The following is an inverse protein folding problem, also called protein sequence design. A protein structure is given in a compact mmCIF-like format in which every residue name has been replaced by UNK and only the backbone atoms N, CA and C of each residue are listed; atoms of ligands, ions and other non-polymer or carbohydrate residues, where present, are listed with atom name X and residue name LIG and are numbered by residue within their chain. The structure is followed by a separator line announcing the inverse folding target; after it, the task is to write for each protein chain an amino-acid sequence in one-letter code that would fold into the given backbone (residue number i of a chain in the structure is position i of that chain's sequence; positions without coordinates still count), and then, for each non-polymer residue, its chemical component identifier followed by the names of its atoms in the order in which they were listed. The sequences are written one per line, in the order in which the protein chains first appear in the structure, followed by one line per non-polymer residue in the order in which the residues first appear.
data_IF_200922755574
#
_entry.id   IF_200922755574
#
_cell.length_a   1.000
_cell.length_b   1.000
_cell.length_c   1.000
_cell.angle_alpha   90.00
_cell.angle_beta   90.00
_cell.angle_gamma   90.00
#
_symmetry.space_group_name_H-M   'P 1'
#
loop_
_entity.id
_entity.type
_entity.pdbx_description
1 polymer ?
#
# COMPACT_ATOMS: atom_id res chain seq x y z
N UNK A 1 -33.55 31.36 -44.82
CA UNK A 1 -32.48 30.66 -43.48
C UNK A 1 -32.48 31.23 -41.87
N UNK A 2 -33.19 30.42 -41.74
CA UNK A 2 -33.53 29.95 -39.86
C UNK A 2 -32.19 29.70 -38.97
N UNK A 3 -32.42 30.23 -38.17
CA UNK A 3 -31.37 29.99 -36.53
C UNK A 3 -31.22 28.95 -36.19
N UNK A 4 -30.29 28.07 -35.99
CA UNK A 4 -30.28 26.31 -35.36
C UNK A 4 -30.71 26.81 -34.19
N UNK A 5 -32.16 25.84 -34.00
CA UNK A 5 -32.61 26.10 -33.00
C UNK A 5 -32.05 25.34 -31.46
N UNK A 6 -32.15 25.83 -30.38
CA UNK A 6 -31.59 25.47 -28.92
C UNK A 6 -31.38 24.17 -28.70
N UNK A 7 -30.69 23.59 -28.84
CA UNK A 7 -30.95 22.16 -28.12
C UNK A 7 -30.90 21.70 -26.75
N UNK A 8 -32.19 21.74 -26.55
CA UNK A 8 -32.46 21.38 -24.45
C UNK A 8 -31.58 20.16 -24.15
N UNK A 9 -30.76 20.82 -22.78
CA UNK A 9 -30.33 19.55 -22.20
C UNK A 9 -31.12 18.94 -21.53
N UNK A 10 -30.01 17.95 -22.01
CA UNK A 10 -30.75 16.30 -21.10
C UNK A 10 -30.96 15.89 -19.76
N UNK A 11 -32.03 15.90 -19.54
CA UNK A 11 -33.02 15.72 -17.74
C UNK A 11 -32.16 14.72 -17.34
N UNK A 12 -31.87 14.69 -15.95
CA UNK A 12 -31.05 13.55 -14.68
C UNK A 12 -32.17 12.51 -15.18
N UNK A 13 -31.16 11.22 -15.04
CA UNK A 13 -32.14 9.90 -14.95
C UNK A 13 -31.57 9.04 -13.04
N UNK A 14 -31.88 8.83 -12.46
CA UNK A 14 -31.90 8.39 -11.04
C UNK A 14 -30.82 8.98 -9.94
N UNK A 15 -30.85 10.91 -10.02
CA UNK A 15 -30.16 11.12 -9.32
C UNK A 15 -28.41 11.33 -9.35
N UNK A 16 -28.15 10.52 -9.84
CA UNK A 16 -26.52 10.66 -10.40
C UNK A 16 -26.00 11.60 -11.90
N UNK A 17 -25.33 12.37 -11.34
CA UNK A 17 -24.99 13.03 -12.88
C UNK A 17 -24.69 12.15 -13.78
N UNK A 18 -25.26 12.17 -15.10
CA UNK A 18 -24.79 11.39 -16.32
C UNK A 18 -23.67 12.31 -16.79
N UNK A 19 -23.41 13.63 -16.95
CA UNK A 19 -22.30 14.23 -17.61
C UNK A 19 -21.16 14.72 -16.50
N UNK A 20 -20.29 13.87 -16.24
CA UNK A 20 -19.21 13.96 -15.37
C UNK A 20 -18.51 15.37 -16.46
N UNK A 21 -17.85 16.45 -15.33
CA UNK A 21 -17.30 17.70 -16.66
C UNK A 21 -15.83 16.97 -16.31
N UNK A 22 -15.23 17.81 -17.51
CA UNK A 22 -13.82 17.94 -17.77
C UNK A 22 -13.18 17.62 -16.87
N UNK A 23 -13.35 19.20 -16.13
CA UNK A 23 -12.85 19.09 -14.67
C UNK A 23 -12.50 18.06 -13.72
N UNK A 24 -13.55 17.44 -13.31
CA UNK A 24 -13.92 15.74 -12.70
C UNK A 24 -13.26 14.74 -13.12
N UNK A 25 -13.18 14.26 -14.41
CA UNK A 25 -12.55 13.37 -14.82
C UNK A 25 -10.99 13.92 -14.98
N UNK A 26 -10.42 14.92 -14.77
CA UNK A 26 -9.34 15.45 -14.79
C UNK A 26 -9.01 15.18 -13.36
N UNK A 27 -9.34 15.01 -12.48
CA UNK A 27 -8.88 15.01 -11.44
C UNK A 27 -8.73 13.32 -10.77
N UNK A 28 -9.65 12.94 -11.55
CA UNK A 28 -9.32 11.45 -11.01
C UNK A 28 -8.19 10.89 -12.05
N UNK A 29 -8.50 11.48 -12.95
CA UNK A 29 -6.54 11.21 -14.11
C UNK A 29 -5.51 11.19 -13.06
N UNK A 30 -5.55 12.75 -12.03
CA UNK A 30 -4.79 12.93 -11.32
C UNK A 30 -4.57 11.83 -10.36
N UNK A 31 -3.72 10.74 -11.01
CA UNK A 31 -3.12 10.16 -9.96
C UNK A 31 -3.55 8.63 -9.15
N UNK A 32 -3.55 7.91 -10.17
CA UNK A 32 -3.71 6.45 -9.94
C UNK A 32 -2.42 6.09 -8.79
N UNK A 33 -1.35 6.66 -8.04
CA UNK A 33 -0.40 6.62 -7.85
C UNK A 33 -0.39 6.44 -5.72
N UNK A 34 -1.23 6.84 -5.49
CA UNK A 34 -0.94 7.77 -4.06
C UNK A 34 -1.11 6.63 -2.81
N UNK A 35 -0.48 4.93 -2.84
CA UNK A 35 -0.12 4.54 -2.19
C UNK A 35 1.27 4.76 -1.73
N UNK A 36 1.42 5.50 -0.68
CA UNK A 36 2.44 5.46 0.14
C UNK A 36 2.88 4.51 0.67
N UNK A 37 4.12 4.36 0.38
CA UNK A 37 5.22 3.09 1.30
C UNK A 37 5.49 3.84 2.53
N UNK A 38 5.36 2.90 3.86
CA UNK A 38 6.14 3.28 4.87
C UNK A 38 7.34 2.32 5.35
N UNK A 39 8.14 2.62 5.84
CA UNK A 39 9.84 2.21 5.67
C UNK A 39 10.07 2.30 7.22
N UNK A 40 10.50 0.91 7.80
CA UNK A 40 11.22 1.23 8.94
C UNK A 40 12.71 0.72 8.64
N UNK A 41 13.50 2.09 9.15
CA UNK A 41 14.90 2.27 9.16
C UNK A 41 15.40 1.97 10.63
N UNK A 42 16.85 1.64 10.12
CA UNK A 42 17.39 2.14 11.32
C UNK A 42 18.63 3.38 11.52
N UNK A 43 18.37 3.90 12.91
CA UNK A 43 18.86 5.35 12.73
C UNK A 43 20.25 5.27 13.34
N UNK A 44 20.73 4.29 13.59
CA UNK A 44 22.40 4.23 14.56
C UNK A 44 22.60 2.45 13.31
N UNK A 45 23.51 1.99 14.48
CA UNK A 45 24.47 0.92 14.00
C UNK A 45 24.08 -0.77 14.07
N UNK A 46 22.62 -0.39 14.09
CA UNK A 46 21.76 -1.98 14.12
C UNK A 46 21.15 -1.99 15.55
N UNK A 47 20.79 -3.22 15.68
CA UNK A 47 19.91 -3.85 16.99
C UNK A 47 18.95 -2.81 18.10
N UNK A 48 18.39 -1.58 17.27
CA UNK A 48 17.41 -0.89 17.28
C UNK A 48 16.09 -1.57 17.59
N UNK A 49 15.82 -2.65 17.70
CA UNK A 49 14.49 -3.40 17.67
C UNK A 49 13.52 -3.43 16.41
N UNK A 50 14.16 -2.92 15.45
CA UNK A 50 12.92 -2.76 13.67
C UNK A 50 11.97 -3.35 13.52
N UNK A 51 12.96 -4.79 13.88
CA UNK A 51 11.95 -6.33 14.19
C UNK A 51 10.45 -6.14 14.44
N UNK A 52 10.52 -5.18 15.95
CA UNK A 52 9.38 -5.48 16.76
C UNK A 52 8.12 -4.04 16.12
N UNK A 53 8.67 -3.33 15.51
CA UNK A 53 8.06 -2.14 14.94
C UNK A 53 7.99 -2.44 13.70
N UNK A 54 8.11 -3.46 12.53
CA UNK A 54 7.79 -4.12 11.41
C UNK A 54 6.90 -5.16 11.91
N UNK A 55 7.00 -5.48 12.76
CA UNK A 55 5.64 -6.54 13.27
C UNK A 55 4.31 -6.05 13.66
N UNK A 56 4.48 -4.81 14.30
CA UNK A 56 3.49 -4.29 14.94
C UNK A 56 2.62 -3.73 13.42
N UNK A 57 3.46 -2.90 12.23
CA UNK A 57 2.90 -2.67 11.14
C UNK A 57 2.40 -3.22 10.12
N UNK A 58 2.91 -4.36 10.50
CA UNK A 58 2.52 -5.61 9.82
C UNK A 58 1.12 -6.17 9.70
N UNK A 59 0.96 -5.88 11.11
CA UNK A 59 -0.81 -6.33 11.68
C UNK A 59 -1.87 -5.66 10.09
N UNK A 60 -1.41 -4.23 9.79
CA UNK A 60 -2.69 -3.55 9.25
C UNK A 60 -2.17 -3.30 7.71
N UNK A 61 -0.63 -4.19 7.22
CA UNK A 61 0.00 -3.85 6.00
C UNK A 61 -0.79 -4.90 5.00
N UNK A 62 -1.04 -4.46 3.93
CA UNK A 62 -1.47 -5.63 2.93
C UNK A 62 -0.29 -6.11 2.12
N UNK A 63 1.23 -5.48 2.34
CA UNK A 63 1.89 -5.97 1.83
C UNK A 63 3.68 -5.76 2.73
N UNK A 64 4.62 -6.76 3.11
CA UNK A 64 5.71 -6.61 3.75
C UNK A 64 6.94 -6.90 2.58
N UNK A 65 7.59 -5.82 2.54
CA UNK A 65 8.78 -5.93 1.80
C UNK A 65 10.25 -5.72 2.46
N UNK A 66 11.12 -6.68 1.99
CA UNK A 66 12.87 -6.79 2.28
C UNK A 66 12.83 -5.97 0.81
N UNK A 67 13.53 -5.16 0.79
CA UNK A 67 14.67 -4.16 -0.40
C UNK A 67 15.71 -4.54 -0.68
N UNK A 68 16.57 -4.44 0.60
CA UNK A 68 18.25 -4.25 0.81
C UNK A 68 18.39 -5.28 1.66
N UNK A 69 19.76 -5.72 1.88
CA UNK A 69 20.68 -6.85 2.89
C UNK A 69 20.63 -8.23 2.72
N UNK A 70 20.86 -8.47 3.73
CA UNK A 70 21.08 -10.53 3.75
C UNK A 70 20.02 -11.28 4.65
N UNK A 71 20.88 -12.02 5.33
CA UNK A 71 20.00 -12.96 6.51
C UNK A 71 21.36 -12.85 7.46
N UNK A 72 21.63 -11.45 7.62
CA UNK A 72 22.95 -11.42 8.54
C UNK A 72 22.59 -10.78 9.92
N UNK A 73 20.99 -10.88 9.67
CA UNK A 73 20.26 -10.18 11.14
C UNK A 73 18.85 -11.19 11.32
N UNK A 74 18.29 -11.61 12.46
CA UNK A 74 17.39 -12.05 12.76
C UNK A 74 16.37 -11.39 13.79
N UNK A 75 14.94 -11.81 13.22
CA UNK A 75 14.11 -11.41 14.44
C UNK A 75 12.99 -12.08 14.89
N UNK A 76 13.12 -12.95 15.94
CA UNK A 76 12.35 -13.50 16.56
C UNK A 76 10.49 -12.98 16.66
N UNK A 77 9.85 -13.80 15.94
CA UNK A 77 8.59 -13.72 16.32
C UNK A 77 7.47 -14.62 17.38
N UNK A 78 7.20 -14.44 18.72
CA UNK A 78 6.35 -15.29 19.27
C UNK A 78 4.53 -15.18 19.07
N UNK A 79 3.74 -16.49 18.45
CA UNK A 79 2.90 -16.41 17.73
C UNK A 79 2.37 -17.79 18.68
N UNK A 80 1.12 -17.63 19.42
CA UNK A 80 0.52 -18.38 20.16
C UNK A 80 1.65 -19.41 20.92
N UNK A 81 2.60 -19.25 21.37
CA UNK A 81 3.46 -19.91 22.10
C UNK A 81 4.30 -20.58 21.39
N UNK A 82 4.44 -20.28 20.03
CA UNK A 82 5.66 -21.06 18.91
C UNK A 82 5.86 -19.88 18.37
N UNK A 83 7.70 -19.91 18.71
CA UNK A 83 8.63 -19.09 18.20
C UNK A 83 9.12 -19.42 16.67
N UNK A 84 9.14 -18.14 15.83
CA UNK A 84 9.66 -17.94 14.54
C UNK A 84 10.25 -17.34 14.76
N UNK A 85 11.92 -17.76 14.18
CA UNK A 85 12.88 -16.96 13.37
C UNK A 85 13.08 -16.65 12.36
N UNK A 86 12.73 -15.59 11.86
CA UNK A 86 13.06 -14.83 10.38
C UNK A 86 14.49 -14.21 10.39
N UNK A 87 15.48 -14.70 9.64
CA UNK A 87 16.91 -14.08 8.87
C UNK A 87 16.30 -13.57 7.53
N UNK A 88 15.73 -13.83 6.91
CA UNK A 88 15.47 -13.24 5.19
C UNK A 88 14.36 -12.87 4.50
N UNK A 89 13.32 -13.82 5.24
CA UNK A 89 12.02 -13.45 4.95
C UNK A 89 11.64 -12.39 5.90
N UNK A 90 10.39 -11.47 5.12
CA UNK A 90 10.02 -10.70 6.42
C UNK A 90 9.37 -11.20 7.28
N UNK A 91 8.94 -10.40 8.32
CA UNK A 91 8.39 -10.47 9.81
C UNK A 91 6.50 -11.37 9.62
N UNK A 92 6.25 -10.27 8.91
CA UNK A 92 4.95 -10.34 8.38
C UNK A 92 4.31 -11.04 7.61
N UNK A 93 5.40 -12.22 7.08
CA UNK A 93 5.03 -13.30 6.49
C UNK A 93 3.41 -14.28 7.50
N UNK A 94 4.05 -14.08 8.80
CA UNK A 94 2.69 -14.44 9.72
C UNK A 94 1.49 -14.24 9.94
N UNK A 95 1.18 -12.78 9.41
CA UNK A 95 -0.18 -12.39 8.58
C UNK A 95 -0.48 -13.08 7.42
N UNK A 96 -1.41 -13.80 7.77
CA UNK A 96 -2.08 -14.84 6.50
C UNK A 96 -2.80 -13.86 5.28
N UNK A 97 -3.11 -12.44 6.06
CA UNK A 97 -3.29 -11.61 4.72
C UNK A 97 -2.84 -10.84 4.13
N UNK A 98 -1.10 -10.58 4.64
CA UNK A 98 -0.74 -10.11 3.95
C UNK A 98 0.78 -10.57 3.39
N UNK A 99 0.94 -10.03 1.84
CA UNK A 99 1.79 -10.61 1.11
C UNK A 99 3.29 -10.12 1.46
N UNK A 100 4.38 -11.01 1.70
CA UNK A 100 5.36 -11.04 2.09
C UNK A 100 6.13 -11.21 0.23
N UNK A 101 7.35 -9.71 0.14
CA UNK A 101 8.21 -10.03 -1.09
C UNK A 101 9.64 -9.98 -0.80
N UNK A 102 10.31 -10.46 -1.41
CA UNK A 102 11.66 -9.96 -1.31
C UNK A 102 11.95 -8.94 -2.76
N UNK A 103 12.35 -7.96 -2.55
CA UNK A 103 12.85 -7.22 -3.60
C UNK A 103 14.46 -7.68 -4.17
N UNK A 104 14.53 -7.16 -5.58
CA UNK A 104 15.64 -7.92 -5.99
C UNK A 104 16.87 -6.76 -5.54
N UNK A 105 16.93 -6.35 -4.69
CA UNK A 105 18.22 -5.73 -3.61
C UNK A 105 18.31 -6.53 -2.72
N UNK A 106 17.99 -7.61 -2.20
CA UNK A 106 18.33 -8.53 -1.32
C UNK A 106 19.23 -9.53 -2.00
#
# INVERSE_FOLDING_TARGET
MEEPSKVSAPTAVNGHPVVQSHAEMHQRCLNPYRSKVTVVLGAQWGDEGKGKVVDMLATEADIVCRCQGGNNAGHTVVVNGVDFDFHLLPSGIINVRCRSIIGNGV
#
